data_IF_152342505576
#
_entry.id   IF_152342505576
#
_cell.length_a   1.000
_cell.length_b   1.000
_cell.length_c   1.000
_cell.angle_alpha   90.00
_cell.angle_beta   90.00
_cell.angle_gamma   90.00
#
_symmetry.space_group_name_H-M   'P 1'
#
loop_
_entity.id
_entity.type
_entity.pdbx_description
1 polymer ?
#
# COMPACT_ATOMS: atom_id res chain seq x y z
N UNK A 1 21.09 -22.55 8.37
CA UNK A 1 19.90 -21.05 8.71
C UNK A 1 19.91 -19.98 7.92
N UNK A 2 18.92 -20.21 7.09
CA UNK A 2 18.94 -18.87 6.02
C UNK A 2 18.48 -17.70 6.91
N UNK A 3 19.80 -16.95 7.26
CA UNK A 3 19.23 -14.82 7.86
C UNK A 3 18.54 -14.05 6.60
N UNK A 4 17.32 -13.54 6.68
CA UNK A 4 16.97 -12.51 5.98
C UNK A 4 17.03 -11.19 6.47
N UNK A 5 17.86 -10.33 5.84
CA UNK A 5 17.72 -9.34 6.29
C UNK A 5 16.41 -8.24 5.53
N UNK A 6 16.09 -7.36 6.44
CA UNK A 6 15.39 -6.25 6.53
C UNK A 6 15.59 -5.27 7.21
N UNK A 7 14.91 -4.15 6.77
CA UNK A 7 14.95 -2.93 7.42
C UNK A 7 13.37 -2.49 7.98
N UNK A 8 13.68 -1.65 9.29
CA UNK A 8 12.25 -1.12 9.81
C UNK A 8 11.81 0.06 9.55
N UNK A 9 11.01 0.53 9.20
CA UNK A 9 10.42 1.48 8.34
C UNK A 9 9.15 2.07 9.14
N UNK A 10 8.78 3.58 9.14
CA UNK A 10 7.84 4.03 9.54
C UNK A 10 7.03 5.12 8.61
N UNK A 11 6.18 5.65 8.34
CA UNK A 11 5.62 6.95 7.27
C UNK A 11 4.49 7.47 8.76
N UNK A 12 4.58 8.16 9.63
CA UNK A 12 4.21 8.80 9.99
C UNK A 12 2.79 8.15 11.20
N UNK A 13 4.05 6.91 11.70
CA UNK A 13 3.15 6.19 12.40
C UNK A 13 2.84 4.59 12.04
N UNK A 14 2.88 4.69 10.82
CA UNK A 14 2.18 3.11 9.92
C UNK A 14 3.55 2.63 9.69
N UNK A 15 4.08 1.37 10.29
CA UNK A 15 5.13 0.81 10.63
C UNK A 15 5.24 0.12 9.38
N UNK A 16 6.35 -0.26 8.46
CA UNK A 16 6.51 -1.12 7.85
C UNK A 16 7.82 -2.04 8.19
N UNK A 17 8.27 -3.53 7.75
CA UNK A 17 9.51 -4.09 7.64
C UNK A 17 9.32 -4.05 6.12
N UNK A 18 10.56 -4.02 5.82
CA UNK A 18 11.06 -3.63 4.68
C UNK A 18 12.20 -4.55 4.08
N UNK A 19 11.93 -5.35 2.58
CA UNK A 19 12.81 -6.45 2.35
C UNK A 19 13.22 -5.82 0.96
N UNK A 20 14.60 -5.84 0.99
CA UNK A 20 14.93 -5.57 -0.13
C UNK A 20 15.28 -7.14 -1.05
N UNK A 21 14.18 -7.78 -1.93
CA UNK A 21 14.29 -8.56 -2.83
C UNK A 21 15.23 -8.32 -4.10
N UNK A 22 15.78 -7.54 -4.02
CA UNK A 22 16.58 -6.80 -5.41
C UNK A 22 17.67 -7.82 -5.28
N UNK A 23 18.41 -7.86 -3.90
CA UNK A 23 19.65 -8.37 -3.64
C UNK A 23 19.47 -9.57 -2.86
N UNK A 24 18.57 -10.32 -2.74
CA UNK A 24 18.31 -11.84 -2.03
C UNK A 24 17.24 -12.11 -2.59
N UNK A 25 17.26 -13.60 -2.64
CA UNK A 25 16.03 -14.22 -2.57
C UNK A 25 14.92 -14.25 -2.14
N UNK A 26 13.84 -13.72 -2.07
CA UNK A 26 12.29 -13.76 -1.27
C UNK A 26 11.07 -13.68 -1.40
N UNK A 27 10.70 -14.81 -1.33
CA UNK A 27 9.22 -15.30 -1.51
C UNK A 27 8.31 -14.92 -0.63
N UNK A 28 7.43 -14.00 -0.82
CA UNK A 28 6.54 -13.69 0.31
C UNK A 28 5.59 -15.07 0.74
N UNK A 29 5.55 -16.07 -0.32
CA UNK A 29 4.21 -16.94 -0.30
C UNK A 29 4.50 -17.94 0.85
N UNK A 30 6.12 -18.24 0.53
CA UNK A 30 6.80 -18.98 1.92
C UNK A 30 6.89 -18.48 3.19
N UNK A 31 6.18 -16.52 3.38
CA UNK A 31 6.85 -16.26 4.19
C UNK A 31 5.95 -16.29 6.09
N UNK A 32 6.34 -16.66 6.72
CA UNK A 32 5.52 -16.59 8.16
C UNK A 32 4.95 -14.96 8.46
N UNK A 33 4.57 -14.48 7.83
CA UNK A 33 4.39 -12.77 7.16
C UNK A 33 3.39 -12.62 8.63
N UNK A 34 2.15 -13.25 9.04
CA UNK A 34 1.99 -12.91 10.89
C UNK A 34 2.45 -13.18 11.69
N UNK A 35 3.22 -14.30 11.66
CA UNK A 35 4.19 -14.44 13.13
C UNK A 35 5.36 -13.22 13.21
N UNK A 36 5.71 -12.52 11.71
CA UNK A 36 6.66 -11.93 11.84
C UNK A 36 5.91 -10.42 12.46
N UNK A 37 4.67 -10.16 12.34
CA UNK A 37 3.72 -8.80 12.29
C UNK A 37 3.45 -8.89 13.98
N UNK A 38 3.48 -9.86 14.55
CA UNK A 38 3.25 -9.69 15.81
C UNK A 38 4.02 -9.22 16.79
N UNK A 39 3.82 -7.79 17.53
CA UNK A 39 4.32 -7.04 18.01
C UNK A 39 4.98 -7.43 19.12
N UNK A 40 4.76 -8.11 19.91
CA UNK A 40 5.40 -8.87 21.17
C UNK A 40 6.07 -10.39 21.15
N UNK A 41 5.83 -11.08 19.89
CA UNK A 41 6.85 -12.29 19.28
C UNK A 41 7.81 -11.86 18.09
N UNK A 42 6.89 -11.31 17.41
CA UNK A 42 7.92 -11.08 16.07
C UNK A 42 8.61 -9.60 15.67
N UNK A 43 8.63 -9.18 14.59
CA UNK A 43 9.25 -8.15 14.36
C UNK A 43 8.40 -6.55 14.72
N UNK A 44 6.91 -7.09 14.52
CA UNK A 44 5.99 -6.49 14.59
C UNK A 44 5.84 -4.80 13.91
N UNK A 45 5.00 -4.83 12.95
CA UNK A 45 4.57 -3.79 11.47
C UNK A 45 3.30 -3.86 11.38
N UNK A 46 2.86 -2.86 10.71
CA UNK A 46 1.45 -3.22 10.47
C UNK A 46 1.56 -3.61 8.85
N UNK A 47 2.70 -3.61 8.17
CA UNK A 47 2.93 -4.22 6.88
C UNK A 47 3.95 -4.44 6.53
N UNK A 48 4.51 -5.44 5.66
CA UNK A 48 5.21 -5.91 4.49
C UNK A 48 5.77 -5.38 3.37
N UNK A 49 6.66 -4.91 3.38
CA UNK A 49 6.82 -3.99 1.86
C UNK A 49 8.30 -4.92 1.37
N UNK A 50 8.26 -5.51 0.11
CA UNK A 50 8.51 -6.06 -0.23
C UNK A 50 9.24 -5.73 -1.68
N UNK A 51 10.34 -5.31 -1.97
CA UNK A 51 11.17 -4.54 -3.18
C UNK A 51 11.94 -5.23 -4.08
N UNK A 52 11.10 -5.48 -5.22
CA UNK A 52 11.79 -6.71 -6.29
C UNK A 52 12.06 -6.06 -7.29
N UNK A 53 12.97 -6.76 -8.18
CA UNK A 53 12.76 -6.15 -9.54
C UNK A 53 11.72 -6.18 -10.33
N UNK A 54 11.60 -5.13 -11.47
CA UNK A 54 10.28 -5.46 -12.01
C UNK A 54 11.08 -6.40 -13.54
N UNK A 55 10.11 -7.13 -14.31
CA UNK A 55 9.73 -7.41 -15.25
C UNK A 55 9.19 -6.50 -16.38
N UNK A 56 8.64 -5.95 -16.20
CA UNK A 56 7.92 -4.67 -17.35
C UNK A 56 9.04 -3.38 -17.55
N UNK A 57 9.24 -3.70 -19.06
CA UNK A 57 10.23 -2.88 -20.01
C UNK A 57 10.35 -1.33 -19.43
N UNK A 58 11.21 -1.11 -19.01
CA UNK A 58 11.43 0.78 -18.66
C UNK A 58 10.50 1.09 -16.74
N UNK A 59 10.47 0.24 -16.35
CA UNK A 59 10.14 0.00 -14.78
C UNK A 59 11.24 -0.33 -14.39
N UNK A 60 11.64 0.34 -13.21
CA UNK A 60 12.94 0.46 -11.77
C UNK A 60 12.68 -0.82 -11.26
N UNK A 61 11.37 -0.94 -10.70
CA UNK A 61 11.02 -2.10 -9.45
C UNK A 61 9.99 -2.15 -9.28
N UNK A 62 9.71 -3.02 -8.60
CA UNK A 62 8.30 -3.54 -8.35
C UNK A 62 7.96 -3.65 -6.92
N UNK A 63 7.32 -3.28 -6.06
CA UNK A 63 6.75 -3.32 -4.79
C UNK A 63 5.82 -4.17 -4.78
N UNK A 64 5.52 -4.65 -3.76
CA UNK A 64 4.61 -5.36 -3.15
C UNK A 64 4.06 -5.44 -1.47
N UNK A 65 2.82 -5.27 -1.08
CA UNK A 65 2.63 -4.78 0.25
C UNK A 65 1.83 -6.13 0.64
N UNK A 66 1.88 -6.28 1.94
CA UNK A 66 1.08 -7.33 2.99
C UNK A 66 0.87 -6.97 3.92
N UNK A 67 -0.43 -7.03 4.39
CA UNK A 67 -0.96 -6.43 5.59
C UNK A 67 -0.52 -7.45 6.84
N UNK A 68 -0.56 -7.52 7.82
CA UNK A 68 -0.45 -8.25 9.08
C UNK A 68 -0.81 -9.72 8.74
N UNK A 69 -1.64 -10.10 8.57
CA UNK A 69 -2.36 -11.00 8.10
C UNK A 69 -1.89 -12.16 6.95
N UNK A 70 -0.95 -11.06 6.61
CA UNK A 70 -0.46 -11.75 5.16
C UNK A 70 -1.17 -11.52 3.84
N UNK A 71 -2.43 -10.71 3.81
CA UNK A 71 -2.94 -10.31 2.68
C UNK A 71 -2.23 -9.54 2.01
N UNK A 72 -2.37 -9.66 0.26
CA UNK A 72 -1.48 -8.87 -0.41
C UNK A 72 -2.74 -7.54 -0.60
N UNK A 73 -2.03 -6.14 -0.60
CA UNK A 73 -3.05 -5.10 -0.46
C UNK A 73 -2.39 -4.19 -2.06
N UNK A 74 -3.41 -3.49 -2.82
CA UNK A 74 -3.09 -3.00 -3.89
C UNK A 74 -1.56 -1.93 -4.00
N UNK A 75 -2.24 -0.97 -2.96
CA UNK A 75 -1.38 0.43 -2.41
C UNK A 75 -1.46 0.89 -0.76
N UNK A 76 -0.63 1.13 -1.00
CA UNK A 76 -0.36 2.29 0.15
C UNK A 76 0.55 3.66 -0.09
N UNK A 77 0.05 4.97 0.84
CA UNK A 77 0.62 5.95 0.03
C UNK A 77 1.39 6.26 1.05
N UNK A 78 1.71 5.36 2.50
CA UNK A 78 3.10 5.58 3.39
C UNK A 78 3.97 4.42 2.75
N UNK A 79 3.64 3.32 2.44
CA UNK A 79 4.22 2.43 1.70
C UNK A 79 5.25 2.55 0.58
N UNK A 80 4.65 3.70 -0.25
CA UNK A 80 5.35 4.57 -1.68
C UNK A 80 6.64 5.52 -0.96
N UNK A 81 6.12 6.03 0.29
CA UNK A 81 6.74 7.06 0.50
C UNK A 81 8.17 6.24 1.25
N UNK A 82 7.93 4.86 1.61
CA UNK A 82 9.17 4.20 2.47
C UNK A 82 10.05 3.43 1.23
N UNK A 83 9.44 3.27 0.48
CA UNK A 83 9.25 2.48 -0.61
C UNK A 83 11.01 3.33 -1.32
N UNK A 84 10.49 4.68 -1.99
CA UNK A 84 11.69 5.52 -2.46
C UNK A 84 12.46 6.31 -1.53
N UNK A 85 12.57 6.28 -0.29
CA UNK A 85 13.65 6.31 0.57
C UNK A 85 14.60 5.12 1.10
N UNK A 86 13.52 3.70 1.27
CA UNK A 86 14.57 2.61 1.37
C UNK A 86 15.45 2.17 0.06
N UNK A 87 15.23 2.64 -1.20
CA UNK A 87 15.99 2.06 -2.59
C UNK A 87 16.96 3.21 -2.49
N UNK A 88 16.82 4.16 -2.41
CA UNK A 88 17.71 5.56 -2.11
C UNK A 88 19.07 5.41 -1.29
N UNK A 89 18.61 5.15 0.21
CA UNK A 89 19.27 4.89 1.35
C UNK A 89 19.95 3.71 1.28
N UNK A 90 19.44 2.72 0.32
CA UNK A 90 20.43 0.88 -0.10
C UNK A 90 21.30 1.10 -1.28
N UNK A 91 20.82 2.49 -1.80
CA UNK A 91 22.10 2.77 -3.06
C UNK A 91 21.79 1.93 -4.35
N UNK A 92 20.33 1.42 -4.01
CA UNK A 92 20.05 0.39 -5.25
C UNK A 92 19.42 1.21 -6.72
N UNK A 93 19.21 2.58 -6.46
CA UNK A 93 19.23 3.49 -7.74
C UNK A 93 19.82 5.21 -7.36
N UNK A 94 20.18 6.01 -8.11
CA UNK A 94 20.25 7.08 -8.06
C UNK A 94 19.34 8.15 -8.89
N UNK A 95 18.47 7.21 -9.49
CA UNK A 95 17.32 8.21 -9.48
C UNK A 95 16.24 9.05 -8.49
N UNK A 96 16.05 10.41 -8.99
CA UNK A 96 15.11 10.98 -7.90
C UNK A 96 13.87 10.95 -8.12
N UNK A 97 13.52 10.49 -9.68
CA UNK A 97 11.83 9.87 -9.85
C UNK A 97 11.87 8.88 -9.63
N UNK A 98 11.36 7.83 -9.63
CA UNK A 98 11.54 6.26 -9.95
C UNK A 98 10.30 5.86 -10.39
N UNK A 99 10.65 5.17 -11.49
CA UNK A 99 9.49 4.36 -11.88
C UNK A 99 8.98 3.21 -11.27
N UNK A 100 8.08 2.58 -10.30
CA UNK A 100 7.37 1.50 -9.63
C UNK A 100 6.70 1.04 -10.05
N UNK A 101 6.34 -0.50 -10.42
CA UNK A 101 5.19 -1.04 -10.92
C UNK A 101 4.92 -1.57 -9.39
N UNK A 102 3.38 -1.50 -9.28
CA UNK A 102 2.36 -2.05 -7.86
C UNK A 102 1.32 -2.86 -8.51
N UNK A 103 0.50 -3.48 -7.33
CA UNK A 103 -0.79 -3.95 -7.81
C UNK A 103 -2.00 -3.65 -8.18
N UNK A 104 -1.51 -2.01 -8.32
CA UNK A 104 -2.95 -1.41 -8.58
C UNK A 104 -2.26 -0.47 -10.47
N UNK A 105 -0.80 -0.87 -10.59
CA UNK A 105 -0.11 0.02 -11.59
C UNK A 105 0.57 0.28 -11.42
N UNK A 106 1.09 1.52 -12.44
CA UNK A 106 2.77 1.85 -12.32
C UNK A 106 2.64 3.61 -11.73
N UNK A 107 3.16 4.09 -10.76
CA UNK A 107 3.62 5.46 -9.39
C UNK A 107 4.87 5.69 -10.35
N UNK A 108 5.28 6.93 -9.86
CA UNK A 108 6.60 7.78 -9.87
C UNK A 108 6.84 8.28 -8.40
N UNK A 109 7.20 7.51 -7.32
CA UNK A 109 7.59 8.89 -6.02
C UNK A 109 8.95 9.48 -6.37
N UNK A 110 8.68 10.89 -6.21
CA UNK A 110 9.72 12.03 -6.07
C UNK A 110 10.55 11.63 -5.06
N UNK A 111 12.07 11.39 -4.65
CA UNK A 111 12.87 12.40 -3.39
C UNK A 111 13.25 13.15 -3.58
N UNK A 112 12.81 14.30 -2.98
CA UNK A 112 13.29 16.08 -2.62
C UNK A 112 14.58 15.84 -2.07
N UNK A 113 15.56 17.03 -2.28
CA UNK A 113 16.78 17.19 -1.37
C UNK A 113 16.58 17.36 0.06
N UNK A 114 15.55 17.57 0.46
CA UNK A 114 15.70 17.80 1.85
C UNK A 114 15.03 16.01 2.47
N UNK A 115 15.06 15.28 1.67
CA UNK A 115 14.75 13.76 2.24
C UNK A 115 12.63 13.38 2.26
N UNK A 116 12.47 14.34 1.96
CA UNK A 116 10.75 14.33 1.80
C UNK A 116 10.53 13.10 0.29
N UNK A 117 9.71 12.88 0.60
CA UNK A 117 9.31 11.60 -0.92
C UNK A 117 7.97 12.58 -1.08
N UNK A 118 7.37 12.76 -2.19
CA UNK A 118 6.42 13.23 -3.16
C UNK A 118 5.31 11.95 -3.52
N UNK A 119 4.32 11.45 -4.11
CA UNK A 119 3.81 10.96 -4.08
C UNK A 119 2.75 10.99 -5.20
N UNK A 120 2.58 10.73 -6.49
CA UNK A 120 1.49 10.79 -7.12
C UNK A 120 0.76 9.93 -6.79
N UNK A 121 -0.62 10.06 -6.09
CA UNK A 121 -1.75 8.77 -5.62
C UNK A 121 -2.84 9.27 -6.91
N UNK A 122 -2.69 9.43 -7.80
CA UNK A 122 -3.51 8.82 -9.05
C UNK A 122 -5.10 10.41 -9.14
N UNK A 123 -5.83 9.94 -9.38
CA UNK A 123 -7.04 10.92 -9.56
C UNK A 123 -8.20 10.09 -8.71
N UNK A 124 -8.25 10.83 -7.77
CA UNK A 124 -9.85 10.04 -7.09
C UNK A 124 -10.95 9.36 -7.95
N UNK A 125 -12.01 8.63 -7.30
CA UNK A 125 -12.48 8.16 -8.12
C UNK A 125 -14.06 8.00 -6.99
N UNK A 126 -15.45 8.89 -7.80
CA UNK A 126 -16.40 8.95 -7.02
C UNK A 126 -17.85 7.93 -6.91
N UNK A 127 -18.05 7.36 -8.38
CA UNK A 127 -19.10 6.71 -8.78
C UNK A 127 -19.14 5.18 -7.92
N UNK A 128 -20.41 4.78 -7.00
CA UNK A 128 -20.38 3.75 -6.83
C UNK A 128 -19.87 2.60 -7.33
N UNK A 129 -20.06 2.80 -8.34
CA UNK A 129 -19.28 1.33 -9.24
C UNK A 129 -18.18 1.78 -9.00
N UNK A 130 -17.51 2.78 -8.85
CA UNK A 130 -15.92 2.53 -8.52
C UNK A 130 -15.57 2.32 -7.38
N UNK A 131 -16.02 2.30 -6.62
CA UNK A 131 -15.98 2.31 -4.74
C UNK A 131 -16.50 1.12 -4.35
N UNK A 132 -16.99 0.02 -4.57
CA UNK A 132 -17.26 -1.14 -4.34
C UNK A 132 -19.23 -0.78 -3.17
N UNK A 133 -19.53 0.58 -3.76
CA UNK A 133 -20.92 1.14 -3.14
C UNK A 133 -22.09 0.76 -3.45
N UNK A 134 -23.08 0.44 -2.64
CA UNK A 134 -24.43 0.53 -3.12
C UNK A 134 -24.89 1.69 -2.56
N UNK A 135 -25.42 2.52 -3.38
CA UNK A 135 -26.40 3.71 -2.71
C UNK A 135 -27.43 3.24 -2.24
N UNK A 136 -28.61 3.66 -1.54
CA UNK A 136 -29.85 3.67 -1.07
C UNK A 136 -30.69 3.79 -2.19
N UNK A 137 -32.05 3.04 -2.50
CA UNK A 137 -32.83 3.62 -3.38
C UNK A 137 -33.32 4.68 -3.29
N UNK A 138 -33.54 5.98 -4.26
CA UNK A 138 -33.51 6.85 -4.62
C UNK A 138 -32.38 7.96 -4.28
N UNK A 139 -31.21 7.35 -4.32
CA UNK A 139 -29.91 8.07 -4.41
C UNK A 139 -29.39 8.01 -5.42
N UNK A 140 -28.50 8.98 -6.03
CA UNK A 140 -28.01 9.43 -7.22
C UNK A 140 -26.77 8.81 -7.37
N UNK A 141 -26.43 8.12 -8.23
CA UNK A 141 -25.24 7.41 -8.04
C UNK A 141 -24.02 8.95 -8.33
N UNK A 142 -24.43 10.11 -8.66
CA UNK A 142 -23.84 11.29 -8.63
C UNK A 142 -23.63 12.18 -7.16
N UNK A 143 -24.26 11.57 -5.85
CA UNK A 143 -24.04 12.43 -4.72
C UNK A 143 -23.29 12.34 -4.18
N UNK A 144 -23.10 13.50 -3.57
CA UNK A 144 -21.70 13.85 -2.91
C UNK A 144 -21.82 13.43 -1.41
N UNK A 145 -22.98 12.98 -0.91
CA UNK A 145 -23.26 12.46 0.44
C UNK A 145 -24.28 11.20 0.11
N UNK A 146 -24.18 10.08 1.12
CA UNK A 146 -24.69 8.94 1.04
C UNK A 146 -25.46 8.89 2.08
N UNK A 147 -26.23 8.52 2.72
CA UNK A 147 -27.28 7.57 4.09
C UNK A 147 -26.76 6.48 4.19
N UNK A 148 -25.92 6.48 5.55
CA UNK A 148 -25.48 5.07 6.12
C UNK A 148 -26.39 4.34 7.13
N UNK A 149 -27.43 3.25 7.03
CA UNK A 149 -27.77 3.19 8.44
C UNK A 149 -26.68 2.36 9.32
N UNK A 150 -26.41 3.00 10.41
CA UNK A 150 -25.71 2.16 11.68
C UNK A 150 -26.68 2.02 12.51
N UNK A 151 -26.53 1.15 13.85
CA UNK A 151 -27.23 0.85 14.78
C UNK A 151 -27.23 2.23 15.56
N UNK A 152 -26.42 3.22 15.64
CA UNK A 152 -26.44 4.89 16.02
C UNK A 152 -27.06 5.46 15.42
N UNK A 153 -27.95 5.18 13.94
CA UNK A 153 -28.96 5.79 13.08
C UNK A 153 -28.32 6.17 11.91
N UNK A 154 -29.01 6.70 10.89
CA UNK A 154 -28.35 7.27 9.50
C UNK A 154 -27.12 8.59 9.58
N UNK A 155 -26.47 8.19 9.24
CA UNK A 155 -24.76 9.03 8.92
C UNK A 155 -24.28 9.12 7.36
N UNK A 156 -24.57 10.74 7.51
CA UNK A 156 -24.01 10.91 6.01
C UNK A 156 -22.65 10.46 5.90
N UNK A 157 -22.15 9.87 5.09
CA UNK A 157 -20.90 9.51 3.87
C UNK A 157 -20.59 10.34 2.68
N UNK A 158 -19.26 10.70 2.23
CA UNK A 158 -18.77 10.63 1.21
C UNK A 158 -17.69 10.14 1.18
N UNK A 159 -18.23 8.90 0.04
CA UNK A 159 -17.47 7.98 -0.76
C UNK A 159 -16.33 7.96 -1.68
N UNK A 160 -14.89 7.77 -1.49
CA UNK A 160 -13.98 8.03 -2.93
C UNK A 160 -13.09 6.77 -2.49
N UNK A 161 -12.47 6.17 -3.56
CA UNK A 161 -12.29 5.33 -4.03
C UNK A 161 -10.35 6.07 -4.54
N UNK A 162 -9.26 5.33 -3.73
CA UNK A 162 -8.18 5.81 -4.05
C UNK A 162 -6.84 4.79 -4.40
N UNK A 163 -7.36 3.93 -5.00
CA UNK A 163 -6.96 2.63 -5.86
C UNK A 163 -7.06 1.48 -5.08
N UNK A 164 -7.34 1.78 -3.69
CA UNK A 164 -7.77 0.01 -2.59
C UNK A 164 -9.59 0.32 -2.82
N UNK A 165 -10.16 -0.93 -2.33
CA UNK A 165 -11.65 -0.67 -2.79
C UNK A 165 -11.91 -0.31 -0.74
N UNK A 166 -12.27 0.64 -0.67
CA UNK A 166 -12.81 0.67 1.21
C UNK A 166 -13.84 -0.49 1.14
N UNK A 167 -13.76 -0.76 1.84
CA UNK A 167 -14.43 -1.75 2.56
C UNK A 167 -15.02 -3.26 1.95
N UNK A 168 -14.02 -4.02 1.55
CA UNK A 168 -14.81 -5.44 1.21
C UNK A 168 -15.93 -5.89 2.50
N UNK A 169 -16.96 -6.22 1.99
CA UNK A 169 -18.15 -6.54 2.42
C UNK A 169 -17.48 -8.01 3.56
N UNK A 170 -17.16 -7.79 4.90
CA UNK A 170 -16.95 -9.11 5.30
C UNK A 170 -18.89 -9.93 5.64
N UNK A 171 -18.48 -10.67 4.78
CA UNK A 171 -20.08 -11.45 4.43
C UNK A 171 -20.08 -12.65 4.97
N UNK A 172 -21.18 -12.11 6.24
CA UNK A 172 -21.80 -13.71 6.31
C UNK A 172 -22.96 -13.96 5.52
#
# INVERSE_FOLDING_TARGET
MNTLKFTKMHGLGNDFMVIDAVSQDFTPEDAPIAAWADRFRGVGFDQLLVVGRSETEGVDFRYRIFNADGSEVGQCGNGARCFARFVADKGLTDKKEICVETANGVIFPKLSDNGMVTVNMGKPKFMPSEIPFVPESGEGDDACIYGVHLESGIQPVSCVNMGNPPCGDCGR
#
